data_IF_659502088248
#
_entry.id   IF_659502088248
#
_cell.length_a   1.000
_cell.length_b   1.000
_cell.length_c   1.000
_cell.angle_alpha   90.00
_cell.angle_beta   90.00
_cell.angle_gamma   90.00
#
_symmetry.space_group_name_H-M   'P 1'
#
loop_
_entity.id
_entity.type
_entity.pdbx_description
1 polymer ?
#
# COMPACT_ATOMS: atom_id res chain seq x y z
N UNK A 1 21.29 2.97 7.89
CA UNK A 1 19.96 2.01 8.28
C UNK A 1 18.95 3.40 7.85
N UNK A 2 19.42 4.32 8.44
CA UNK A 2 18.60 5.82 8.52
C UNK A 2 17.93 6.00 7.08
N UNK A 3 18.88 6.33 6.26
CA UNK A 3 18.77 7.15 4.83
C UNK A 3 18.22 5.69 4.16
N UNK A 4 18.19 4.70 4.43
CA UNK A 4 17.58 3.32 3.65
C UNK A 4 15.55 3.93 3.71
N UNK A 5 15.36 3.70 5.16
CA UNK A 5 14.10 3.98 5.67
C UNK A 5 13.18 5.12 5.32
N UNK A 6 14.45 6.37 5.18
CA UNK A 6 14.03 7.44 4.99
C UNK A 6 13.73 7.68 3.21
N UNK A 7 13.98 6.92 2.30
CA UNK A 7 13.58 6.77 1.01
C UNK A 7 12.47 6.01 0.80
N UNK A 8 12.28 4.99 1.71
CA UNK A 8 11.12 3.84 1.40
C UNK A 8 9.90 4.65 2.22
N UNK A 9 10.24 5.86 3.40
CA UNK A 9 9.11 6.51 3.84
C UNK A 9 8.61 7.80 3.29
N UNK A 10 9.44 8.18 2.32
CA UNK A 10 9.08 9.09 1.18
C UNK A 10 8.08 8.57 -0.04
N UNK A 11 8.26 7.15 -0.28
CA UNK A 11 7.44 6.95 -1.53
C UNK A 11 5.87 6.48 -0.77
N UNK A 12 6.39 6.03 0.44
CA UNK A 12 5.04 6.10 1.21
C UNK A 12 4.22 6.84 1.46
N UNK A 13 4.96 8.23 1.81
CA UNK A 13 4.20 9.51 1.89
C UNK A 13 3.59 10.23 0.94
N UNK A 14 4.45 9.84 -0.30
CA UNK A 14 4.11 10.77 -1.74
C UNK A 14 2.88 10.17 -1.54
N UNK A 15 2.99 8.91 -2.53
CA UNK A 15 1.87 8.39 -2.70
C UNK A 15 0.21 8.72 -1.52
N UNK A 16 0.58 8.93 -0.15
CA UNK A 16 -0.75 9.46 0.89
C UNK A 16 -0.92 10.90 0.81
N UNK A 17 0.41 11.37 0.41
CA UNK A 17 -0.36 12.83 0.17
C UNK A 17 -0.94 13.39 -1.05
N UNK A 18 -0.70 12.52 -2.23
CA UNK A 18 -1.59 11.86 -2.97
C UNK A 18 -3.08 11.65 -3.36
N UNK A 19 -3.31 11.19 -2.40
CA UNK A 19 -4.29 10.61 -1.48
C UNK A 19 -5.22 11.62 -1.30
N UNK A 20 -4.54 12.30 -0.46
CA UNK A 20 -4.95 13.73 0.28
C UNK A 20 -5.71 14.50 -1.09
N UNK A 21 -4.95 14.91 -2.06
CA UNK A 21 -4.99 15.72 -2.83
C UNK A 21 -6.71 14.89 -3.94
N UNK A 22 -7.27 14.47 -3.90
CA UNK A 22 -8.20 13.87 -4.02
C UNK A 22 -9.28 15.12 -4.50
N UNK A 23 -10.12 15.30 -6.34
CA UNK A 23 -10.71 16.33 -6.27
C UNK A 23 -12.30 15.97 -5.78
N UNK A 24 -12.63 17.21 -5.30
CA UNK A 24 -14.02 17.15 -4.39
C UNK A 24 -15.28 17.16 -5.79
N UNK A 25 -15.82 15.72 -6.35
CA UNK A 25 -16.70 15.38 -6.78
C UNK A 25 -17.88 14.77 -5.98
N UNK A 26 -19.18 14.79 -6.78
CA UNK A 26 -20.28 14.30 -6.33
C UNK A 26 -20.83 12.99 -6.66
N UNK A 27 -19.76 12.52 -7.40
CA UNK A 27 -19.74 11.23 -7.71
C UNK A 27 -18.95 10.11 -7.07
N UNK A 28 -19.93 8.94 -6.76
CA UNK A 28 -19.29 7.90 -5.34
C UNK A 28 -17.80 7.95 -6.35
N UNK A 29 -16.75 7.45 -5.09
CA UNK A 29 -15.72 6.32 -5.78
C UNK A 29 -16.07 5.02 -4.86
N UNK A 30 -15.64 4.00 -5.73
CA UNK A 30 -15.54 2.43 -5.50
C UNK A 30 -14.21 1.82 -5.36
N UNK A 31 -14.13 1.04 -4.10
CA UNK A 31 -12.94 0.96 -4.51
C UNK A 31 -13.37 -0.83 -3.72
N UNK A 32 -12.74 -1.75 -4.64
CA UNK A 32 -13.06 -3.40 -4.12
C UNK A 32 -14.57 -3.54 -3.48
N UNK A 33 -15.46 -3.06 -4.41
CA UNK A 33 -16.75 -3.48 -4.09
C UNK A 33 -16.96 -2.33 -2.99
N UNK A 34 -16.57 -1.77 -2.11
CA UNK A 34 -17.31 -0.62 -0.99
C UNK A 34 -17.50 1.07 -2.23
N UNK A 35 -18.71 1.27 -1.31
CA UNK A 35 -18.73 2.74 -2.41
C UNK A 35 -18.47 3.89 -1.40
N UNK A 36 -17.82 5.12 -1.51
CA UNK A 36 -17.42 5.49 -0.84
C UNK A 36 -18.16 7.50 -1.29
N UNK A 37 -18.55 8.26 -0.37
CA UNK A 37 -18.77 9.85 -1.17
C UNK A 37 -17.29 10.45 -0.54
N UNK A 38 -16.47 11.08 -1.11
CA UNK A 38 -15.75 12.17 -1.00
C UNK A 38 -16.36 13.35 0.19
N UNK A 39 -17.18 13.59 0.11
CA UNK A 39 -17.07 14.81 0.99
C UNK A 39 -17.28 14.08 2.29
N UNK A 40 -17.86 12.53 2.69
CA UNK A 40 -18.80 12.44 3.95
C UNK A 40 -17.53 11.36 4.38
N UNK A 41 -17.11 10.65 3.75
CA UNK A 41 -16.35 9.62 3.69
C UNK A 41 -14.56 9.54 3.34
N UNK A 42 -14.34 10.59 3.20
CA UNK A 42 -12.81 11.05 2.56
C UNK A 42 -11.91 9.41 3.21
N UNK A 43 -11.86 10.19 4.49
CA UNK A 43 -11.33 9.30 5.56
C UNK A 43 -11.09 7.92 5.66
N UNK A 44 -12.24 7.12 5.62
CA UNK A 44 -12.46 6.20 5.35
C UNK A 44 -12.02 5.40 4.19
N UNK A 45 -12.23 6.21 3.32
CA UNK A 45 -11.45 6.33 1.44
C UNK A 45 -10.03 5.73 1.74
N UNK A 46 -9.44 6.56 2.33
CA UNK A 46 -8.06 6.88 2.63
C UNK A 46 -7.40 5.95 3.30
N UNK A 47 -8.38 5.61 4.28
CA UNK A 47 -7.95 4.29 5.56
C UNK A 47 -8.42 2.93 4.53
N UNK A 48 -9.12 3.10 3.47
CA UNK A 48 -9.43 1.56 2.83
C UNK A 48 -8.29 1.48 2.45
N UNK A 49 -7.85 2.34 1.14
CA UNK A 49 -6.24 2.44 0.26
C UNK A 49 -5.32 1.95 1.18
N UNK A 50 -5.13 2.82 2.10
CA UNK A 50 -3.63 2.43 2.54
C UNK A 50 -3.67 1.18 3.88
N UNK A 51 -5.00 0.40 3.81
CA UNK A 51 -5.15 -1.10 4.44
C UNK A 51 -4.57 -2.20 3.44
N UNK A 52 -4.00 -1.46 1.86
CA UNK A 52 -4.08 -2.50 0.94
C UNK A 52 -2.63 -3.10 1.27
N UNK A 53 -2.23 -4.38 1.09
CA UNK A 53 -1.30 -5.13 0.53
C UNK A 53 -0.23 -4.43 -0.41
N UNK A 54 0.75 -3.13 -0.25
CA UNK A 54 1.46 -2.75 -1.59
C UNK A 54 2.63 -3.58 -1.47
N UNK A 55 2.97 -4.05 -2.45
CA UNK A 55 4.64 -4.48 -3.25
C UNK A 55 4.71 -3.72 -4.07
N UNK A 56 6.05 -3.21 -3.80
CA UNK A 56 6.63 -2.51 -5.27
C UNK A 56 7.95 -3.16 -5.48
N UNK A 57 8.45 -3.01 -6.02
CA UNK A 57 10.07 -3.43 -6.31
C UNK A 57 10.85 -3.31 -5.15
N UNK A 58 12.18 -4.33 -5.73
CA UNK A 58 12.96 -5.02 -4.18
C UNK A 58 13.96 -4.82 -4.72
N UNK A 59 15.23 -4.71 -3.92
CA UNK A 59 16.45 -4.95 -3.78
C UNK A 59 17.56 -5.15 -3.39
N UNK A 60 18.21 -5.97 -3.23
CA UNK A 60 18.93 -6.34 -2.33
C UNK A 60 18.21 -7.99 -1.34
N UNK A 61 17.83 -8.41 -2.27
CA UNK A 61 17.00 -10.15 -1.45
C UNK A 61 17.76 -10.96 -2.08
N UNK A 62 18.05 -12.26 -1.34
CA UNK A 62 18.98 -13.37 -1.57
C UNK A 62 18.71 -13.94 -3.24
N UNK A 63 19.96 -13.64 -4.55
CA UNK A 63 19.76 -14.07 -5.98
C UNK A 63 18.91 -15.28 -5.84
N UNK A 64 18.09 -14.77 -7.18
CA UNK A 64 16.90 -16.11 -7.30
C UNK A 64 17.51 -17.51 -7.55
N UNK A 65 17.86 -18.81 -6.98
CA UNK A 65 17.98 -19.48 -7.74
C UNK A 65 19.75 -19.37 -7.38
N UNK A 66 20.46 -18.50 -6.07
CA UNK A 66 21.62 -18.63 -6.07
C UNK A 66 22.74 -17.77 -6.87
N UNK A 67 22.57 -17.53 -7.98
CA UNK A 67 22.84 -16.56 -8.89
C UNK A 67 22.39 -15.67 -10.11
N UNK A 68 20.80 -15.89 -10.04
CA UNK A 68 19.82 -15.31 -10.72
C UNK A 68 20.21 -13.70 -9.84
N UNK A 69 18.95 -12.83 -10.43
CA UNK A 69 18.54 -11.48 -9.87
C UNK A 69 18.62 -11.12 -8.80
N UNK A 70 19.21 -9.97 -7.99
CA UNK A 70 18.99 -9.46 -6.38
C UNK A 70 17.81 -8.55 -6.20
N UNK A 71 17.66 -7.80 -7.57
CA UNK A 71 16.58 -6.84 -7.80
C UNK A 71 15.26 -7.50 -8.78
N UNK A 72 14.27 -7.02 -8.71
CA UNK A 72 13.16 -7.11 -9.36
C UNK A 72 12.67 -5.65 -10.30
N UNK A 73 13.47 -4.71 -10.13
CA UNK A 73 13.49 -3.49 -10.81
C UNK A 73 13.22 -3.61 -12.01
N UNK A 74 12.61 -3.18 -13.00
CA UNK A 74 12.84 -2.98 -14.18
C UNK A 74 12.13 -4.04 -15.29
N UNK A 75 11.64 -5.15 -14.40
CA UNK A 75 10.88 -6.38 -14.83
C UNK A 75 9.58 -7.41 -14.14
N UNK A 76 9.96 -6.61 -12.72
CA UNK A 76 9.23 -7.38 -12.10
C UNK A 76 7.27 -6.76 -11.80
N UNK A 77 7.50 -5.64 -12.50
CA UNK A 77 6.42 -5.17 -12.48
C UNK A 77 4.78 -5.85 -12.08
N UNK A 78 4.00 -6.64 -13.08
CA UNK A 78 3.49 -7.42 -13.35
C UNK A 78 3.47 -8.31 -12.10
N UNK A 79 4.64 -8.99 -11.67
CA UNK A 79 4.55 -9.57 -10.64
C UNK A 79 4.60 -9.54 -9.38
N UNK A 80 4.62 -8.62 -9.04
CA UNK A 80 4.38 -7.37 -8.11
C UNK A 80 2.40 -7.37 -8.10
N UNK A 81 2.28 -6.67 -9.15
CA UNK A 81 0.75 -6.69 -9.38
C UNK A 81 -0.02 -8.06 -8.93
N UNK A 82 0.51 -9.00 -9.33
CA UNK A 82 0.17 -10.62 -8.95
C UNK A 82 0.08 -10.82 -7.49
N UNK A 83 0.97 -10.10 -7.08
CA UNK A 83 1.14 -10.41 -5.07
C UNK A 83 0.20 -9.48 -4.68
N UNK A 84 -0.15 -8.15 -5.19
CA UNK A 84 -1.26 -7.38 -4.70
C UNK A 84 -2.77 -7.99 -4.90
N UNK A 85 -2.75 -8.54 -5.59
CA UNK A 85 -4.26 -8.94 -6.41
C UNK A 85 -4.42 -10.45 -5.67
N UNK A 86 -3.30 -11.27 -5.67
CA UNK A 86 -3.31 -12.62 -4.59
C UNK A 86 -3.44 -12.26 -2.83
N UNK A 87 -2.62 -11.31 -2.52
CA UNK A 87 -2.35 -10.58 -1.13
C UNK A 87 -3.90 -9.99 -1.00
N UNK A 88 -4.53 -9.42 -1.68
CA UNK A 88 -6.29 -8.86 -1.46
C UNK A 88 -7.32 -10.05 -1.06
N UNK A 89 -6.96 -11.09 -1.91
CA UNK A 89 -7.73 -12.22 -1.90
C UNK A 89 -7.52 -13.04 -0.40
N UNK A 90 -6.39 -12.91 -0.17
CA UNK A 90 -5.79 -13.61 1.51
C UNK A 90 -6.47 -12.87 1.97
N UNK A 91 -6.52 -11.45 2.24
CA UNK A 91 -6.91 -10.80 3.37
C UNK A 91 -8.07 -10.84 3.20
N UNK A 92 -8.93 -10.82 1.93
CA UNK A 92 -10.52 -11.07 2.23
C UNK A 92 -10.92 -12.51 2.89
N UNK A 93 -9.93 -13.48 2.87
CA UNK A 93 -10.49 -15.23 2.84
C UNK A 93 -10.16 -15.01 4.87
N UNK A 94 -9.14 -14.68 5.28
CA UNK A 94 -8.49 -14.63 6.19
C UNK A 94 -8.80 -13.64 7.43
N UNK A 95 -8.88 -12.44 6.70
CA UNK A 95 -9.07 -10.98 7.63
C UNK A 95 -10.71 -10.45 7.87
N UNK A 96 -11.15 -10.97 6.50
CA UNK A 96 -12.70 -10.27 5.57
C UNK A 96 -12.36 -8.37 5.32
N UNK A 97 -13.33 -8.47 4.51
CA UNK A 97 -13.29 -6.95 3.70
C UNK A 97 -13.70 -6.11 4.15
N UNK A 98 -13.80 -5.59 5.52
CA UNK A 98 -14.27 -4.91 6.76
C UNK A 98 -13.10 -4.63 7.41
N UNK A 99 -12.20 -5.73 7.79
CA UNK A 99 -11.12 -5.43 8.83
C UNK A 99 -9.99 -4.49 7.90
N UNK A 100 -10.14 -3.07 8.41
CA UNK A 100 -9.56 -2.06 8.11
C UNK A 100 -7.77 -2.21 9.07
N UNK A 101 -6.90 -2.15 8.61
CA UNK A 101 -5.83 -2.22 9.33
C UNK A 101 -5.50 -0.39 10.49
N UNK A 102 -5.54 -0.77 11.18
CA UNK A 102 -5.35 0.06 11.91
C UNK A 102 -4.02 0.17 12.65
N UNK A 103 -3.32 1.34 12.16
CA UNK A 103 -1.72 1.41 12.50
C UNK A 103 -2.14 2.32 13.70
N UNK A 104 -1.38 1.84 14.79
CA UNK A 104 -1.50 2.48 16.02
C UNK A 104 -0.48 3.83 15.76
N UNK A 105 -0.28 4.99 16.00
CA UNK A 105 0.80 5.69 15.72
C UNK A 105 1.85 4.80 16.39
N UNK A 106 3.12 4.88 15.46
CA UNK A 106 4.33 4.56 16.38
C UNK A 106 4.54 6.00 17.01
N UNK A 107 4.41 5.49 18.66
CA UNK A 107 5.08 6.18 19.86
C UNK A 107 6.41 6.22 19.75
N UNK A 108 7.25 7.03 18.49
CA UNK A 108 8.63 7.07 18.81
C UNK A 108 8.56 7.99 20.04
N UNK A 109 9.01 6.93 21.23
CA UNK A 109 9.66 7.12 21.98
C UNK A 109 11.26 7.66 21.84
N UNK A 110 11.44 8.81 21.30
CA UNK A 110 13.04 9.41 21.21
C UNK A 110 13.34 9.89 22.89
N UNK A 111 14.72 8.83 22.60
CA UNK A 111 15.30 8.45 24.10
C UNK A 111 16.94 9.70 23.32
#
# INVERSE_FOLDING_TARGET
MEAVLAKYENQINAFSEFLEDLPDVDEPVWILGARYDLKTSKTELLSDVRSRLWFTYRKKFSPIGGTGPSSDAGWGCMLRCGQMILAQALVCRHLGRGNIWRTKPAEIKLK
#
